data_IF_717465289416
#
_entry.id   IF_717465289416
#
_cell.length_a   1.000
_cell.length_b   1.000
_cell.length_c   1.000
_cell.angle_alpha   90.00
_cell.angle_beta   90.00
_cell.angle_gamma   90.00
#
_symmetry.space_group_name_H-M   'P 1'
#
loop_
_entity.id
_entity.type
_entity.pdbx_description
1 polymer ?
#
# COMPACT_ATOMS: atom_id res chain seq x y z
N UNK A 1 15.51 -15.69 15.43
CA UNK A 1 14.95 -16.95 14.64
C UNK A 1 14.39 -16.70 13.41
N UNK A 2 14.94 -16.08 12.23
CA UNK A 2 14.21 -15.60 11.29
C UNK A 2 13.29 -16.83 10.66
N UNK A 3 12.09 -16.38 10.78
CA UNK A 3 10.87 -17.04 10.01
C UNK A 3 10.95 -16.95 8.77
N UNK A 4 12.22 -17.44 7.74
CA UNK A 4 11.95 -17.81 6.42
C UNK A 4 10.47 -17.98 5.88
N UNK A 5 9.69 -17.81 5.11
CA UNK A 5 8.51 -17.72 4.51
C UNK A 5 9.02 -19.06 4.33
N UNK A 6 8.37 -19.96 3.93
CA UNK A 6 8.73 -22.02 3.45
C UNK A 6 8.31 -21.01 1.88
N UNK A 7 9.61 -21.98 1.07
CA UNK A 7 9.18 -22.02 -0.19
C UNK A 7 8.01 -23.02 -0.82
N UNK A 8 6.87 -21.82 -0.93
CA UNK A 8 5.72 -22.56 -1.88
C UNK A 8 5.94 -23.24 -3.59
N UNK A 9 6.50 -24.44 -3.96
CA UNK A 9 6.68 -25.14 -4.43
C UNK A 9 5.54 -24.94 -5.84
N UNK A 10 4.61 -25.22 -4.83
CA UNK A 10 3.08 -25.43 -5.88
C UNK A 10 2.66 -23.82 -6.82
N UNK A 11 2.28 -22.73 -6.06
CA UNK A 11 2.49 -21.76 -6.48
C UNK A 11 3.53 -21.10 -7.18
N UNK A 12 4.72 -21.48 -6.78
CA UNK A 12 6.19 -20.97 -7.97
C UNK A 12 5.81 -21.88 -9.06
N UNK A 13 5.24 -23.24 -9.62
CA UNK A 13 5.34 -24.08 -10.48
C UNK A 13 3.84 -23.41 -11.23
N UNK A 14 2.71 -22.88 -10.50
CA UNK A 14 1.78 -22.19 -11.36
C UNK A 14 2.05 -20.97 -11.74
N UNK A 15 2.69 -20.02 -11.16
CA UNK A 15 3.05 -18.74 -11.96
C UNK A 15 3.95 -18.78 -13.22
N UNK A 16 5.46 -20.07 -12.80
CA UNK A 16 5.93 -20.33 -13.79
C UNK A 16 5.03 -21.05 -14.83
N UNK A 17 4.27 -21.86 -15.05
CA UNK A 17 3.18 -21.81 -16.21
C UNK A 17 2.31 -20.64 -16.43
N UNK A 18 1.97 -20.06 -15.71
CA UNK A 18 1.58 -18.69 -16.30
C UNK A 18 2.23 -17.77 -17.06
N UNK A 19 3.49 -17.66 -16.86
CA UNK A 19 4.90 -16.89 -17.22
C UNK A 19 5.61 -17.29 -18.15
N UNK A 20 5.35 -18.65 -18.73
CA UNK A 20 5.67 -19.30 -19.98
C UNK A 20 4.69 -19.36 -21.07
N UNK A 21 2.81 -19.06 -20.15
CA UNK A 21 2.58 -19.00 -21.36
C UNK A 21 1.80 -19.79 -22.27
N UNK A 22 1.70 -19.92 -23.36
CA UNK A 22 1.37 -21.03 -24.53
C UNK A 22 2.54 -21.47 -25.20
N UNK A 23 4.02 -21.29 -24.85
CA UNK A 23 5.34 -21.36 -25.61
C UNK A 23 5.83 -22.62 -24.82
N UNK A 24 6.72 -23.40 -25.73
CA UNK A 24 7.27 -24.72 -25.43
C UNK A 24 8.35 -23.89 -24.07
N UNK A 25 8.73 -25.10 -23.24
CA UNK A 25 9.84 -24.89 -21.91
C UNK A 25 11.06 -24.57 -22.99
N UNK A 26 11.38 -25.08 -23.55
CA UNK A 26 12.32 -24.65 -24.66
C UNK A 26 12.65 -23.59 -25.06
N UNK A 27 11.44 -22.75 -25.98
CA UNK A 27 11.66 -21.52 -25.94
C UNK A 27 11.65 -20.59 -24.72
N UNK A 28 10.85 -20.83 -23.97
CA UNK A 28 10.84 -20.01 -22.80
C UNK A 28 12.34 -20.00 -22.08
N UNK A 29 13.13 -21.15 -21.95
CA UNK A 29 14.38 -21.13 -21.75
C UNK A 29 15.22 -20.32 -22.25
N UNK A 30 15.16 -20.34 -23.76
CA UNK A 30 16.08 -19.78 -24.87
C UNK A 30 15.85 -18.08 -24.72
N UNK A 31 14.18 -17.87 -24.07
CA UNK A 31 14.21 -16.45 -23.80
C UNK A 31 15.02 -16.02 -22.47
N UNK A 32 14.81 -17.03 -21.35
CA UNK A 32 15.21 -16.29 -20.02
C UNK A 32 16.64 -16.48 -19.97
N UNK A 33 17.34 -17.54 -20.80
CA UNK A 33 18.51 -17.91 -21.03
C UNK A 33 19.12 -18.77 -19.91
N UNK A 34 17.89 -19.58 -18.97
CA UNK A 34 17.96 -20.31 -18.42
C UNK A 34 18.16 -22.00 -18.77
N UNK A 35 18.60 -22.86 -18.28
CA UNK A 35 18.15 -24.59 -18.65
C UNK A 35 16.73 -24.84 -18.69
N UNK A 36 16.62 -25.19 -19.73
CA UNK A 36 15.11 -26.09 -20.23
C UNK A 36 15.29 -27.49 -18.83
N UNK A 37 15.95 -27.76 -18.85
CA UNK A 37 15.98 -28.65 -17.78
C UNK A 37 15.48 -28.08 -16.34
N UNK A 38 16.21 -26.82 -16.10
CA UNK A 38 15.53 -26.12 -14.64
C UNK A 38 14.59 -25.85 -14.51
N UNK A 39 14.29 -25.46 -15.63
CA UNK A 39 12.54 -24.76 -15.46
C UNK A 39 11.98 -25.81 -15.85
N UNK A 40 11.86 -27.14 -16.29
CA UNK A 40 11.27 -28.86 -16.27
C UNK A 40 11.26 -28.83 -14.87
N UNK A 41 12.21 -28.75 -14.03
CA UNK A 41 12.40 -29.45 -12.66
C UNK A 41 11.57 -28.44 -11.47
N UNK A 42 11.90 -27.39 -12.09
CA UNK A 42 10.63 -26.40 -11.49
C UNK A 42 9.49 -26.73 -11.14
N UNK A 43 8.71 -26.74 -13.08
CA UNK A 43 7.45 -26.82 -13.28
C UNK A 43 7.10 -28.17 -12.60
N UNK A 44 7.78 -29.07 -12.42
CA UNK A 44 7.31 -30.80 -11.95
C UNK A 44 7.26 -30.72 -10.34
N UNK A 45 7.19 -29.65 -9.26
CA UNK A 45 7.73 -29.56 -8.27
C UNK A 45 8.39 -30.56 -7.40
N UNK A 46 9.59 -30.61 -8.26
CA UNK A 46 10.87 -31.65 -7.67
C UNK A 46 11.74 -30.81 -7.22
N UNK A 47 12.10 -29.81 -7.20
CA UNK A 47 13.05 -28.91 -6.67
C UNK A 47 12.82 -28.39 -5.06
N UNK A 48 13.36 -29.26 -4.10
CA UNK A 48 13.21 -28.61 -2.52
C UNK A 48 13.50 -27.39 -2.17
N UNK A 49 14.50 -26.37 -3.22
CA UNK A 49 15.48 -25.93 -2.53
C UNK A 49 14.45 -24.33 -3.61
N UNK A 50 14.34 -23.17 -3.01
CA UNK A 50 14.15 -22.20 -4.00
C UNK A 50 15.48 -21.86 -4.57
N UNK A 51 14.92 -21.38 -6.28
CA UNK A 51 15.72 -20.97 -6.86
C UNK A 51 16.36 -19.39 -6.67
N UNK A 52 17.65 -19.46 -6.86
CA UNK A 52 18.47 -17.93 -6.61
C UNK A 52 17.28 -17.02 -7.20
N UNK A 53 18.28 -15.71 -6.48
CA UNK A 53 17.23 -14.57 -6.76
C UNK A 53 17.53 -13.99 -8.65
N UNK A 54 18.77 -14.35 -8.70
CA UNK A 54 19.01 -13.75 -9.79
C UNK A 54 18.68 -14.45 -11.15
N UNK A 55 18.17 -15.91 -10.54
CA UNK A 55 17.28 -16.72 -11.85
C UNK A 55 15.96 -16.86 -11.45
N UNK A 56 15.29 -15.63 -10.82
CA UNK A 56 14.02 -15.37 -10.24
C UNK A 56 13.68 -14.35 -11.64
N UNK A 57 15.08 -13.10 -11.15
CA UNK A 57 14.57 -12.46 -12.20
C UNK A 57 14.91 -12.51 -13.62
N UNK A 58 15.44 -13.32 -14.10
CA UNK A 58 15.86 -13.91 -15.62
C UNK A 58 14.20 -14.28 -16.15
N UNK A 59 13.30 -15.15 -15.07
CA UNK A 59 12.47 -15.93 -15.62
C UNK A 59 11.51 -14.76 -15.83
N UNK A 60 11.33 -13.47 -14.68
CA UNK A 60 10.32 -12.53 -14.73
C UNK A 60 10.31 -11.77 -15.69
N UNK A 61 11.92 -11.23 -16.02
CA UNK A 61 12.04 -10.60 -17.54
C UNK A 61 11.74 -11.17 -18.95
N UNK A 62 11.67 -12.70 -18.53
CA UNK A 62 10.83 -13.05 -19.92
C UNK A 62 9.81 -13.56 -19.49
N UNK A 63 8.99 -13.61 -18.79
CA UNK A 63 7.44 -13.60 -18.47
C UNK A 63 6.66 -13.12 -19.11
N UNK A 64 5.74 -13.74 -19.53
CA UNK A 64 4.28 -13.67 -20.23
C UNK A 64 3.00 -13.21 -19.06
N UNK A 65 1.79 -12.83 -19.43
CA UNK A 65 0.49 -12.57 -18.69
C UNK A 65 1.13 -11.87 -17.37
N UNK A 66 1.79 -11.08 -17.43
CA UNK A 66 1.90 -10.10 -16.61
C UNK A 66 2.32 -10.54 -14.94
N UNK A 67 3.35 -11.86 -15.37
CA UNK A 67 3.72 -12.02 -13.88
C UNK A 67 5.26 -11.65 -13.48
N UNK A 68 5.48 -10.99 -12.13
CA UNK A 68 6.22 -9.72 -12.22
C UNK A 68 7.25 -10.76 -11.33
N UNK A 69 8.44 -9.89 -11.37
CA UNK A 69 10.00 -10.61 -9.70
C UNK A 69 8.97 -10.85 -8.81
N UNK A 70 8.46 -9.98 -8.29
CA UNK A 70 8.06 -9.52 -6.86
C UNK A 70 6.93 -11.15 -6.46
N UNK A 71 6.04 -11.24 -7.56
CA UNK A 71 4.61 -12.44 -7.55
C UNK A 71 5.94 -14.30 -7.06
N UNK A 72 6.96 -14.25 -8.35
CA UNK A 72 8.36 -14.82 -8.12
C UNK A 72 8.71 -14.95 -7.00
N UNK A 73 9.32 -14.06 -6.08
CA UNK A 73 10.09 -13.69 -4.97
C UNK A 73 9.03 -14.30 -3.95
N UNK A 74 8.01 -13.97 -4.09
CA UNK A 74 6.98 -14.20 -2.48
C UNK A 74 6.38 -15.60 -2.73
N UNK A 75 6.25 -16.69 -3.89
CA UNK A 75 6.12 -17.87 -3.89
C UNK A 75 7.75 -18.68 -3.43
N UNK A 76 8.78 -17.97 -3.91
CA UNK A 76 9.58 -18.59 -3.49
C UNK A 76 10.44 -18.34 -2.09
N UNK A 77 9.68 -17.57 -1.28
CA UNK A 77 9.71 -17.36 0.08
C UNK A 77 10.87 -16.35 0.73
N UNK A 78 11.48 -15.19 -0.27
CA UNK A 78 12.16 -14.47 0.08
C UNK A 78 11.45 -13.24 0.42
N UNK A 79 10.34 -12.99 -0.21
CA UNK A 79 9.12 -11.80 0.66
C UNK A 79 8.04 -12.57 0.92
N UNK A 80 7.94 -11.88 2.46
CA UNK A 80 6.61 -12.33 2.44
C UNK A 80 5.06 -11.69 1.97
N UNK A 81 4.28 -12.16 1.64
CA UNK A 81 3.22 -11.55 0.76
C UNK A 81 2.59 -10.57 1.58
N UNK A 82 2.77 -10.20 2.82
CA UNK A 82 2.63 -8.60 2.95
C UNK A 82 3.13 -7.80 2.47
N UNK A 83 2.42 -7.06 1.32
CA UNK A 83 2.33 -6.48 0.23
C UNK A 83 3.42 -5.40 0.08
N UNK A 84 4.68 -5.30 -0.48
CA UNK A 84 5.63 -4.55 -1.44
C UNK A 84 4.60 -3.18 -1.40
N UNK A 85 5.51 -2.43 -0.85
CA UNK A 85 5.48 -0.61 -0.94
C UNK A 85 4.19 -0.14 -1.73
N UNK A 86 3.56 -0.60 -1.55
CA UNK A 86 1.74 0.13 -2.22
C UNK A 86 1.32 1.22 -1.41
N UNK A 87 0.98 2.38 -1.85
CA UNK A 87 0.02 3.36 -1.12
C UNK A 87 -1.11 2.66 -0.09
N UNK A 88 -1.32 1.08 -0.26
CA UNK A 88 -2.57 0.45 0.32
C UNK A 88 -2.75 0.18 1.38
N UNK A 89 -2.04 0.65 2.23
CA UNK A 89 -1.91 -0.30 3.35
C UNK A 89 -1.61 1.41 4.62
N UNK A 90 -2.21 2.51 4.03
CA UNK A 90 -2.37 3.23 4.79
C UNK A 90 -3.89 3.17 5.31
N UNK A 91 -4.64 3.45 6.27
CA UNK A 91 -5.85 3.64 6.89
C UNK A 91 -6.62 5.21 6.24
N UNK A 92 -7.41 4.33 5.70
CA UNK A 92 -8.08 5.25 4.88
C UNK A 92 -9.40 5.78 6.12
N UNK A 93 -9.52 7.26 5.66
CA UNK A 93 -10.16 7.92 6.63
C UNK A 93 -12.24 7.47 6.16
N UNK A 94 -12.70 6.69 7.39
CA UNK A 94 -14.19 5.73 7.22
C UNK A 94 -15.04 7.36 6.38
N UNK A 95 -15.79 6.72 5.32
CA UNK A 95 -16.82 7.75 4.77
C UNK A 95 -17.34 8.23 5.35
N UNK A 96 -18.08 7.57 7.05
CA UNK A 96 -18.45 8.36 7.56
C UNK A 96 -18.26 10.00 8.36
N UNK A 97 -16.55 9.66 8.67
CA UNK A 97 -15.89 10.75 9.49
C UNK A 97 -15.88 11.73 8.08
N UNK A 98 -15.10 11.61 7.29
CA UNK A 98 -15.34 12.26 6.02
C UNK A 98 -16.93 13.32 5.90
N UNK A 99 -17.53 13.05 5.90
CA UNK A 99 -18.97 13.70 5.94
C UNK A 99 -19.13 14.28 7.10
N UNK A 100 -19.42 13.57 8.46
CA UNK A 100 -19.38 14.32 9.55
C UNK A 100 -18.13 15.37 10.16
N UNK A 101 -16.94 15.73 9.54
CA UNK A 101 -15.89 16.54 10.01
C UNK A 101 -15.77 17.34 8.58
N UNK A 102 -17.01 17.08 7.27
CA UNK A 102 -17.06 17.91 6.01
C UNK A 102 -15.10 18.27 5.59
N UNK A 103 -14.18 16.79 5.52
CA UNK A 103 -13.03 16.61 5.26
C UNK A 103 -12.74 17.30 3.91
N UNK A 104 -12.20 18.25 3.55
CA UNK A 104 -11.71 18.49 1.97
C UNK A 104 -10.90 17.61 1.51
N UNK A 105 -10.80 17.36 -0.08
CA UNK A 105 -9.79 16.65 -0.94
C UNK A 105 -8.04 17.50 -0.40
N UNK A 106 -8.04 18.66 -0.10
CA UNK A 106 -6.93 18.89 0.22
C UNK A 106 -6.96 18.24 1.49
N UNK A 107 -7.41 18.15 2.45
CA UNK A 107 -7.06 17.28 3.74
C UNK A 107 -6.59 16.03 3.77
N UNK A 108 -7.80 15.03 3.04
CA UNK A 108 -7.30 13.80 2.27
C UNK A 108 -6.01 13.55 2.13
N UNK A 109 -5.21 14.84 1.13
CA UNK A 109 -4.33 14.63 0.92
C UNK A 109 -2.99 15.03 1.35
N UNK A 110 -3.04 15.90 2.69
CA UNK A 110 -2.43 16.56 3.71
C UNK A 110 -2.42 15.20 5.04
N UNK A 111 -3.31 14.32 4.92
CA UNK A 111 -3.27 13.14 5.86
C UNK A 111 -2.74 12.18 5.21
N UNK A 112 -3.05 11.85 3.67
CA UNK A 112 -2.05 10.73 3.19
C UNK A 112 -0.88 11.27 3.28
N UNK A 113 0.15 12.10 2.95
CA UNK A 113 1.75 12.67 2.87
C UNK A 113 1.81 12.15 4.64
N UNK A 114 0.85 12.66 5.65
CA UNK A 114 1.92 12.51 6.53
C UNK A 114 1.69 11.51 6.93
N UNK A 115 1.09 10.01 6.50
CA UNK A 115 1.38 8.66 6.31
C UNK A 115 2.25 8.08 6.08
N UNK A 116 2.18 8.37 4.79
CA UNK A 116 3.52 8.11 3.68
C UNK A 116 4.96 8.51 5.08
N UNK A 117 4.90 9.56 5.24
CA UNK A 117 6.53 10.31 5.86
C UNK A 117 6.38 8.73 7.13
N UNK A 118 5.40 9.17 8.25
CA UNK A 118 5.24 8.52 8.82
C UNK A 118 5.62 6.89 8.94
N UNK A 119 4.84 6.42 7.88
CA UNK A 119 5.56 5.24 7.81
C UNK A 119 6.62 4.83 7.40
N UNK A 120 7.14 6.15 6.35
CA UNK A 120 9.05 5.82 6.27
C UNK A 120 9.68 6.18 7.56
N UNK A 121 9.13 6.91 8.49
CA UNK A 121 10.08 6.69 9.40
C UNK A 121 10.40 5.57 10.41
N UNK A 122 8.92 4.87 10.38
CA UNK A 122 9.18 3.17 11.31
C UNK A 122 9.60 2.20 10.22
N UNK A 123 9.88 2.43 9.03
CA UNK A 123 10.38 1.29 8.03
C UNK A 123 11.71 0.74 8.65
N UNK A 124 12.60 1.43 9.43
CA UNK A 124 14.14 0.98 9.57
C UNK A 124 13.87 0.20 11.19
N UNK A 125 12.60 0.42 12.00
CA UNK A 125 12.73 0.22 12.67
C UNK A 125 12.57 -1.43 13.14
N UNK A 126 12.69 -1.57 14.74
CA UNK A 126 12.64 -3.40 14.61
C UNK A 126 10.89 -3.66 15.23
N UNK A 127 10.20 -2.58 14.87
CA UNK A 127 8.69 -2.54 15.36
C UNK A 127 8.05 -4.11 14.57
N UNK A 128 7.35 -4.67 15.21
CA UNK A 128 6.35 -5.56 14.57
C UNK A 128 4.65 -4.72 13.99
N UNK A 129 4.78 -5.47 12.56
CA UNK A 129 3.71 -4.76 11.80
C UNK A 129 2.49 -4.44 12.36
N UNK A 130 2.17 -5.38 13.35
CA UNK A 130 0.98 -4.79 14.53
C UNK A 130 1.09 -3.77 15.10
N UNK A 131 2.11 -3.45 15.80
CA UNK A 131 2.62 -2.26 16.69
C UNK A 131 2.36 -1.52 15.36
N UNK A 132 2.87 -1.47 14.46
CA UNK A 132 3.14 -0.18 13.26
C UNK A 132 2.00 0.57 12.85
N UNK A 133 0.45 -1.05 12.76
CA UNK A 133 -0.76 -0.69 12.54
C UNK A 133 -1.49 -0.01 13.64
N UNK A 134 -1.04 -0.02 14.90
CA UNK A 134 -2.06 0.26 15.95
C UNK A 134 -1.12 2.04 15.82
N UNK A 135 -0.02 2.60 15.48
CA UNK A 135 0.48 3.84 15.64
C UNK A 135 -0.35 4.39 14.72
N UNK A 136 -0.12 3.49 13.44
CA UNK A 136 -1.49 4.67 11.89
C UNK A 136 -2.73 4.72 12.70
N UNK A 137 -3.05 3.82 12.98
CA UNK A 137 -4.71 4.37 13.82
C UNK A 137 -4.40 4.95 14.80
N UNK A 138 -4.04 5.64 15.62
CA UNK A 138 -3.77 6.37 16.75
C UNK A 138 -3.64 7.96 15.88
N UNK A 139 -2.22 7.59 15.30
CA UNK A 139 -2.32 9.18 14.86
C UNK A 139 -3.49 9.33 14.00
N UNK A 140 -4.46 8.21 13.19
CA UNK A 140 -5.56 8.53 12.20
C UNK A 140 -6.51 9.60 13.59
N UNK A 141 -6.59 8.91 14.74
CA UNK A 141 -7.64 9.61 15.57
C UNK A 141 -7.34 10.81 15.78
N UNK A 142 -5.87 10.92 16.14
CA UNK A 142 -4.88 12.53 16.88
C UNK A 142 -6.11 13.55 15.33
N UNK A 143 -5.77 13.19 14.11
CA UNK A 143 -6.00 13.78 12.77
C UNK A 143 -7.41 14.07 13.08
N UNK A 144 -8.47 13.37 13.07
CA UNK A 144 -9.63 13.40 13.07
C UNK A 144 -10.19 14.45 14.20
N UNK A 145 -9.57 14.37 15.89
CA UNK A 145 -9.71 15.04 16.38
C UNK A 145 -9.23 16.65 16.38
N UNK A 146 -8.46 16.82 15.80
CA UNK A 146 -7.95 18.15 15.49
C UNK A 146 -8.61 18.67 14.11
N UNK A 147 -9.05 17.86 13.38
CA UNK A 147 -10.47 18.78 12.33
C UNK A 147 -11.74 19.33 13.52
N UNK A 148 -12.07 18.02 14.56
CA UNK A 148 -12.57 18.59 14.96
C UNK A 148 -12.58 19.82 15.87
N UNK A 149 -11.66 20.13 16.74
CA UNK A 149 -11.68 20.93 17.28
C UNK A 149 -11.34 22.29 16.33
N UNK A 150 -10.94 22.29 14.89
CA UNK A 150 -10.87 23.74 14.37
C UNK A 150 -12.22 23.76 13.79
N UNK A 151 -12.97 22.93 13.42
CA UNK A 151 -15.02 23.16 13.26
C UNK A 151 -15.40 23.89 14.65
N UNK A 152 -15.04 23.18 15.71
CA UNK A 152 -15.55 24.12 17.01
C UNK A 152 -14.94 25.67 17.34
N UNK A 153 -13.86 25.87 17.26
CA UNK A 153 -13.62 27.04 17.14
C UNK A 153 -13.36 28.02 16.19
N UNK A 154 -13.19 27.70 14.76
CA UNK A 154 -13.20 28.83 13.69
C UNK A 154 -14.60 28.46 12.92
N UNK A 155 -15.17 27.31 13.25
CA UNK A 155 -16.69 27.37 12.62
C UNK A 155 -17.89 28.68 13.19
N UNK A 156 -17.40 28.58 14.79
CA UNK A 156 -18.32 29.55 15.38
C UNK A 156 -17.91 31.10 15.60
N UNK A 157 -16.42 31.15 15.64
CA UNK A 157 -15.80 32.93 15.22
C UNK A 157 -16.77 33.37 13.66
N UNK A 158 -16.35 32.23 12.72
CA UNK A 158 -17.14 33.20 11.63
C UNK A 158 -18.15 33.46 11.76
N UNK A 159 -19.39 32.49 12.24
CA UNK A 159 -20.41 32.57 12.15
C UNK A 159 -21.11 34.13 12.92
N UNK A 160 -20.18 33.98 13.80
CA UNK A 160 -20.64 35.40 15.18
C UNK A 160 -20.01 36.76 14.13
N UNK A 161 -19.04 36.69 13.39
CA UNK A 161 -18.24 38.03 12.79
C UNK A 161 -19.09 38.18 11.55
N UNK A 162 -19.69 36.92 10.69
CA UNK A 162 -21.19 37.40 9.58
C UNK A 162 -22.38 37.89 10.60
N UNK A 163 -22.65 37.58 11.42
CA UNK A 163 -23.64 37.79 12.25
C UNK A 163 -23.49 39.37 12.71
N UNK A 164 -22.61 39.95 12.99
CA UNK A 164 -22.10 41.03 13.71
C UNK A 164 -22.07 42.09 12.59
N UNK A 165 -21.38 41.91 11.24
CA UNK A 165 -21.51 42.41 10.05
C UNK A 165 -22.46 42.98 9.44
N UNK A 166 -23.57 41.51 9.65
CA UNK A 166 -24.66 41.75 9.17
C UNK A 166 -25.95 42.88 10.02
N UNK A 167 -25.73 42.80 11.20
CA UNK A 167 -26.57 43.83 12.47
C UNK A 167 -26.26 45.17 12.21
N UNK A 168 -25.03 45.43 11.79
CA UNK A 168 -24.16 46.63 11.64
C UNK A 168 -24.51 47.51 10.07
N UNK A 169 -24.77 46.29 9.49
CA UNK A 169 -24.75 46.91 8.18
C UNK A 169 -26.90 47.49 7.99
N UNK A 170 -27.35 46.36 8.69
CA UNK A 170 -28.88 46.77 9.22
C UNK A 170 -29.34 47.65 9.87
N UNK A 171 -28.23 48.15 10.79
CA UNK A 171 -28.54 49.75 11.78
C UNK A 171 -28.10 50.63 11.27
N UNK A 172 -27.37 50.66 10.42
CA UNK A 172 -27.01 51.96 9.45
C UNK A 172 -28.12 52.19 8.36
N UNK A 173 -28.76 50.94 7.85
CA UNK A 173 -29.87 51.05 6.81
C UNK A 173 -31.21 51.99 7.33
N UNK A 174 -31.15 51.18 8.90
CA UNK A 174 -32.19 51.85 9.51
C UNK A 174 -32.18 53.17 9.80
N UNK A 175 -31.29 53.86 10.06
CA UNK A 175 -31.25 54.86 10.61
C UNK A 175 -31.38 56.72 9.30
N UNK A 176 -31.07 55.81 8.12
CA UNK A 176 -31.16 56.43 7.00
C UNK A 176 -33.37 57.14 6.87
#
# INVERSE_FOLDING_TARGET
MNLVAEFDKEKFAELLNTAKGNRSIRKYADDSGISPAHISRLLRKITKVSPEPDTIRKLAEAAYNNVTYEDFMIAAGYIDAAPSTSRDNIPSIPAEDIEKYKISRRDIKQYEDVMQHTRAFFMNDKVSDEDKEQLMYSLMEVFLHSKKINKEKYGKKQKRIIRSEVYTAWLIFASE
#
